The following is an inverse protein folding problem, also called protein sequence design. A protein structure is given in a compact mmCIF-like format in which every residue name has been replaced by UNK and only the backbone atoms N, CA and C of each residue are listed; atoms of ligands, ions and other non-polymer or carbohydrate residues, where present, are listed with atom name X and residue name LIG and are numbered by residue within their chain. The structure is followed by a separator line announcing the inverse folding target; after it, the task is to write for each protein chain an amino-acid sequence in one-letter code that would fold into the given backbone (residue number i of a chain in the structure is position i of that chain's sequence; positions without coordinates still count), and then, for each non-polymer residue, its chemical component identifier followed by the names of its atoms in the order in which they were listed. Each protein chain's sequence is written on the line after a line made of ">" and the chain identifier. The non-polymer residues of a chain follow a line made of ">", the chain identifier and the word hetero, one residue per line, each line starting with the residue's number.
data_IF_472223505976
#
_entry.id   IF_472223505976
#
_cell.length_a   1.000
_cell.length_b   1.000
_cell.length_c   1.000
_cell.angle_alpha   90.00
_cell.angle_beta   90.00
_cell.angle_gamma   90.00
#
_symmetry.space_group_name_H-M   'P 1'
#
loop_
_entity.id
_entity.type
_entity.pdbx_description
1 polymer ?
#
# COMPACT_ATOMS: atom_id res chain seq x y z
N UNK A 1 -59.02 22.96 -16.45
CA UNK A 1 -59.71 23.66 -15.09
C UNK A 1 -58.65 24.02 -13.97
N UNK A 2 -58.28 24.87 -13.20
CA UNK A 2 -58.02 24.90 -12.44
C UNK A 2 -57.42 23.89 -11.01
N UNK A 3 -56.09 24.29 -11.15
CA UNK A 3 -55.28 24.91 -9.57
C UNK A 3 -55.82 24.71 -8.20
N UNK A 4 -55.36 23.98 -7.61
CA UNK A 4 -55.24 24.86 -5.94
C UNK A 4 -53.60 24.87 -5.70
N UNK A 5 -53.95 26.37 -5.56
CA UNK A 5 -53.02 26.76 -4.81
C UNK A 5 -53.39 27.25 -3.17
N UNK A 6 -51.99 26.65 -2.28
CA UNK A 6 -52.45 27.14 -1.11
C UNK A 6 -50.67 27.25 -1.42
N UNK A 7 -50.43 29.17 -0.51
CA UNK A 7 -49.20 29.95 -0.55
C UNK A 7 -49.48 30.50 1.00
N UNK A 8 -48.75 30.25 1.99
CA UNK A 8 -48.64 30.75 3.47
C UNK A 8 -47.68 30.05 3.77
N UNK A 9 -46.31 30.62 3.16
CA UNK A 9 -45.66 31.44 4.12
C UNK A 9 -45.02 31.33 5.65
N UNK A 10 -43.89 30.67 6.05
CA UNK A 10 -43.61 30.85 7.83
C UNK A 10 -41.63 30.65 7.33
N UNK A 11 -41.37 32.03 7.10
CA UNK A 11 -39.83 32.65 7.16
C UNK A 11 -39.03 31.95 8.22
N UNK A 12 -37.79 31.57 8.07
CA UNK A 12 -36.86 31.81 9.72
C UNK A 12 -36.79 31.63 10.71
N UNK A 13 -36.20 30.70 11.05
CA UNK A 13 -34.76 30.99 12.23
C UNK A 13 -34.15 29.27 12.47
N UNK A 14 -33.17 29.74 12.18
CA UNK A 14 -31.89 29.15 13.08
C UNK A 14 -31.87 28.82 14.03
N UNK A 15 -31.12 27.52 14.23
CA UNK A 15 -30.39 27.05 14.95
C UNK A 15 -29.10 26.00 14.72
N UNK A 16 -28.44 27.13 13.96
CA UNK A 16 -26.89 26.86 14.25
C UNK A 16 -26.26 27.16 15.15
N UNK A 17 -25.99 26.25 16.59
CA UNK A 17 -25.05 26.46 17.31
C UNK A 17 -24.95 25.52 17.61
N UNK A 18 -23.58 24.85 17.49
CA UNK A 18 -22.26 24.84 18.34
C UNK A 18 -22.24 23.76 19.14
N UNK A 19 -21.35 22.70 19.19
CA UNK A 19 -20.72 22.37 19.74
C UNK A 19 -19.37 22.28 19.04
N UNK A 20 -17.88 23.49 18.51
CA UNK A 20 -17.32 23.56 18.31
C UNK A 20 -16.08 22.66 19.18
N UNK A 21 -16.25 21.73 19.22
CA UNK A 21 -15.06 20.23 19.30
C UNK A 21 -14.16 20.24 17.62
N UNK A 22 -12.75 19.91 17.74
CA UNK A 22 -12.26 20.10 16.49
C UNK A 22 -12.55 19.22 15.97
N UNK A 23 -13.08 19.47 14.66
CA UNK A 23 -13.41 18.78 13.87
C UNK A 23 -11.80 18.01 13.54
N UNK A 24 -11.82 16.44 14.26
CA UNK A 24 -10.33 15.75 13.73
C UNK A 24 -10.92 15.14 12.42
N UNK A 25 -10.52 16.60 11.51
CA UNK A 25 -10.55 15.73 10.17
C UNK A 25 -9.18 14.44 10.10
N UNK A 26 -9.72 13.47 9.82
CA UNK A 26 -9.47 12.20 9.80
C UNK A 26 -8.13 12.42 8.87
N UNK A 27 -7.00 12.56 9.18
CA UNK A 27 -5.68 12.56 8.11
C UNK A 27 -6.19 11.50 6.85
N UNK A 28 -6.64 11.87 5.93
CA UNK A 28 -6.67 11.01 4.67
C UNK A 28 -5.11 10.24 4.04
N UNK A 29 -4.81 9.32 4.61
CA UNK A 29 -3.59 8.82 4.10
C UNK A 29 -2.92 9.31 3.29
N UNK A 30 -1.93 10.00 2.81
CA UNK A 30 -0.77 10.00 1.50
C UNK A 30 -0.92 9.33 0.77
N UNK A 31 -1.12 7.57 0.50
CA UNK A 31 -0.84 7.04 0.04
C UNK A 31 -0.96 5.79 0.84
N UNK A 32 -1.22 4.33 -0.07
CA UNK A 32 -1.25 3.31 0.32
C UNK A 32 -0.16 2.29 -0.06
N UNK A 33 0.68 1.41 0.49
CA UNK A 33 1.60 0.83 0.44
C UNK A 33 1.19 -0.80 0.81
N UNK A 34 1.37 -1.52 -0.23
CA UNK A 34 1.88 -3.49 0.51
C UNK A 34 2.88 -3.78 0.59
N UNK A 35 3.49 -4.75 1.74
CA UNK A 35 4.67 -4.90 1.75
C UNK A 35 4.53 -6.40 1.49
N UNK A 36 4.87 -7.09 0.62
CA UNK A 36 4.50 -8.54 0.54
C UNK A 36 5.70 -9.02 0.56
N UNK A 37 6.09 -10.10 1.99
CA UNK A 37 7.45 -10.63 2.30
C UNK A 37 7.79 -12.09 2.45
N UNK A 38 8.55 -12.82 1.94
CA UNK A 38 8.89 -14.05 2.31
C UNK A 38 8.17 -15.07 3.24
N UNK A 39 9.12 -16.10 3.38
CA UNK A 39 8.96 -16.99 4.93
C UNK A 39 9.65 -16.31 5.67
N UNK A 40 9.54 -15.85 7.46
CA UNK A 40 10.36 -15.08 8.38
C UNK A 40 9.79 -14.46 8.81
N UNK A 41 8.74 -13.35 8.52
CA UNK A 41 7.78 -12.27 9.30
C UNK A 41 8.95 -11.36 10.19
N UNK A 42 8.07 -10.69 10.83
CA UNK A 42 8.92 -9.40 11.55
C UNK A 42 9.76 -10.88 12.54
N UNK A 43 10.55 -10.45 13.58
CA UNK A 43 11.55 -10.95 14.52
C UNK A 43 12.43 -11.66 14.14
N UNK A 44 12.10 -11.77 13.06
CA UNK A 44 13.85 -12.60 12.22
C UNK A 44 15.27 -11.55 12.63
N UNK A 45 15.41 -10.73 12.92
CA UNK A 45 16.01 -9.74 13.47
C UNK A 45 17.78 -9.66 12.95
N UNK A 46 16.80 -10.00 11.41
CA UNK A 46 17.62 -9.75 10.54
C UNK A 46 17.10 -8.81 8.58
N UNK A 47 17.23 -9.84 7.63
CA UNK A 47 16.24 -9.22 6.43
C UNK A 47 15.29 -8.27 6.69
N UNK A 48 14.19 -9.12 6.97
CA UNK A 48 12.63 -9.19 7.06
C UNK A 48 12.24 -7.40 7.94
N UNK A 49 13.09 -8.07 9.32
CA UNK A 49 13.06 -6.71 10.08
C UNK A 49 13.47 -5.07 9.62
N UNK A 50 14.36 -5.50 8.71
CA UNK A 50 14.96 -4.63 7.94
C UNK A 50 14.38 -3.72 6.94
N UNK A 51 13.45 -4.44 6.47
CA UNK A 51 12.68 -4.25 5.56
C UNK A 51 11.38 -3.68 5.88
N UNK A 52 10.70 -4.21 7.36
CA UNK A 52 9.89 -3.66 8.02
C UNK A 52 10.44 -2.65 8.23
N UNK A 53 11.15 -2.15 9.17
CA UNK A 53 11.77 -0.97 9.64
C UNK A 53 11.89 -0.03 8.87
N UNK A 54 12.56 0.04 7.49
CA UNK A 54 12.27 0.90 6.30
C UNK A 54 10.65 1.22 5.78
N UNK A 55 9.80 0.08 5.75
CA UNK A 55 8.27 0.75 5.66
C UNK A 55 7.51 1.15 6.97
N UNK A 56 8.33 1.03 7.72
CA UNK A 56 7.18 1.86 9.02
C UNK A 56 7.96 2.99 9.38
N UNK A 57 9.45 3.61 8.94
CA UNK A 57 9.73 4.72 8.56
C UNK A 57 9.16 5.69 7.34
N UNK A 58 8.57 5.28 6.30
CA UNK A 58 7.94 5.62 5.13
C UNK A 58 6.67 5.71 5.56
N UNK A 59 5.94 5.23 6.71
CA UNK A 59 4.20 5.39 7.07
C UNK A 59 4.57 6.76 8.09
N UNK A 60 5.79 6.92 8.94
CA UNK A 60 5.92 7.85 9.72
C UNK A 60 6.10 9.23 9.27
N UNK A 61 6.77 8.88 8.10
CA UNK A 61 7.88 10.51 7.66
C UNK A 61 6.29 10.87 6.76
N UNK A 62 6.02 9.92 5.77
CA UNK A 62 4.85 10.35 4.64
C UNK A 62 3.38 10.15 5.08
N UNK A 63 2.98 9.82 5.74
CA UNK A 63 1.64 9.30 6.56
C UNK A 63 0.66 8.90 5.69
N UNK A 64 1.46 7.47 5.03
CA UNK A 64 1.19 6.42 4.33
C UNK A 64 0.36 5.27 4.85
N UNK A 65 -0.17 4.62 4.71
CA UNK A 65 -0.86 3.23 4.84
C UNK A 65 -0.31 2.09 4.99
N UNK A 66 0.24 1.03 5.04
CA UNK A 66 1.21 0.37 5.27
C UNK A 66 0.12 -0.98 5.44
N UNK A 67 0.20 -1.92 4.43
CA UNK A 67 -0.41 -3.40 4.32
C UNK A 67 0.77 -4.30 4.51
N UNK A 68 0.81 -5.11 5.73
CA UNK A 68 2.28 -5.92 5.52
C UNK A 68 1.31 -7.90 4.93
N UNK A 69 2.20 -8.05 4.56
CA UNK A 69 1.62 -9.77 3.60
C UNK A 69 2.61 -10.49 4.37
N UNK A 70 2.76 -11.10 4.78
CA UNK A 70 3.29 -12.49 5.21
C UNK A 70 3.20 -13.79 3.96
N UNK A 71 4.29 -14.05 3.73
CA UNK A 71 3.87 -15.67 2.81
C UNK A 71 4.41 -16.51 4.24
N UNK A 72 3.74 -17.98 3.69
CA UNK A 72 3.87 -19.00 4.70
C UNK A 72 4.71 -20.18 4.22
N UNK A 73 4.44 -20.23 2.67
CA UNK A 73 5.30 -20.87 1.67
C UNK A 73 5.56 -20.62 0.18
N UNK A 74 6.69 -20.71 -0.41
CA UNK A 74 6.90 -20.31 -1.77
C UNK A 74 5.72 -20.44 -2.37
N UNK A 75 4.61 -21.17 -2.23
CA UNK A 75 3.12 -21.15 -3.19
C UNK A 75 2.77 -20.05 -3.18
N UNK A 76 2.85 -19.20 -2.05
CA UNK A 76 1.80 -17.46 -1.45
C UNK A 76 2.06 -16.38 -2.11
N UNK A 77 3.30 -16.68 -2.85
CA UNK A 77 4.15 -15.45 -3.14
C UNK A 77 3.32 -14.69 -4.45
N UNK A 78 2.94 -15.47 -5.36
CA UNK A 78 1.90 -15.05 -6.49
C UNK A 78 0.51 -15.06 -6.22
N UNK A 79 0.03 -15.42 -5.57
CA UNK A 79 -1.31 -15.09 -4.87
C UNK A 79 -1.52 -13.99 -3.89
N UNK A 80 -0.62 -13.91 -3.08
CA UNK A 80 -0.27 -12.91 -2.30
C UNK A 80 -0.16 -11.47 -3.21
N UNK A 81 0.93 -11.20 -4.13
CA UNK A 81 1.03 -10.33 -5.07
C UNK A 81 -0.48 -9.96 -6.28
N UNK A 82 -0.58 -11.32 -6.21
CA UNK A 82 -2.11 -10.62 -7.38
C UNK A 82 -3.43 -10.51 -6.73
N UNK A 83 -3.46 -11.16 -5.66
CA UNK A 83 -4.25 -10.52 -4.65
C UNK A 83 -4.54 -8.80 -4.19
N UNK A 84 -3.27 -8.64 -3.87
CA UNK A 84 -2.48 -7.21 -3.74
C UNK A 84 -3.40 -6.04 -5.26
N UNK A 85 -2.50 -6.58 -6.27
CA UNK A 85 -2.67 -5.90 -7.41
C UNK A 85 -4.12 -5.82 -7.74
N UNK A 86 -4.99 -6.64 -7.90
CA UNK A 86 -6.40 -7.13 -7.89
C UNK A 86 -7.40 -6.20 -7.49
N UNK A 87 -6.95 -5.89 -5.92
CA UNK A 87 -7.73 -4.98 -5.35
C UNK A 87 -7.59 -3.87 -5.57
N UNK A 88 -6.87 -3.22 -6.26
CA UNK A 88 -6.55 -1.94 -6.74
C UNK A 88 -6.29 -0.80 -5.79
N UNK A 89 -6.16 -1.26 -4.25
CA UNK A 89 -6.16 -0.70 -3.45
C UNK A 89 -4.40 -0.07 -3.08
N UNK A 90 -3.80 -0.22 -4.09
CA UNK A 90 -2.52 0.30 -3.31
C UNK A 90 -1.20 0.98 -4.51
N UNK A 91 -1.30 1.92 -4.09
CA UNK A 91 -0.65 2.98 -5.18
C UNK A 91 1.04 2.36 -5.17
N UNK A 92 1.56 1.45 -4.29
CA UNK A 92 2.59 0.61 -4.42
C UNK A 92 2.86 -0.87 -3.88
N UNK A 93 3.26 -1.85 -4.57
CA UNK A 93 3.55 -3.25 -3.72
C UNK A 93 4.80 -3.53 -4.03
N UNK A 94 5.61 -3.92 -2.92
CA UNK A 94 7.26 -3.95 -2.18
C UNK A 94 6.91 -5.32 -2.18
N UNK A 95 7.79 -6.02 -3.18
CA UNK A 95 8.47 -7.80 -3.22
C UNK A 95 9.93 -7.36 -1.71
N UNK A 96 9.53 -7.84 -0.64
CA UNK A 96 11.07 -8.08 -0.50
C UNK A 96 11.61 -9.85 0.04
N UNK A 97 12.41 -9.88 -1.12
CA UNK A 97 13.79 -10.70 -0.82
C UNK A 97 13.12 -11.57 -2.50
N UNK A 98 14.55 -11.90 -2.68
CA UNK A 98 14.68 -12.53 -4.19
C UNK A 98 13.62 -13.94 -4.51
N UNK A 99 13.37 -14.53 -3.51
CA UNK A 99 12.39 -15.67 -3.42
C UNK A 99 11.34 -15.50 -4.19
N UNK A 100 11.16 -13.89 -4.30
CA UNK A 100 9.71 -13.19 -4.59
C UNK A 100 10.04 -13.31 -6.30
N UNK A 101 10.68 -13.28 -7.29
CA UNK A 101 11.23 -12.82 -8.15
C UNK A 101 10.30 -13.25 -9.49
N UNK A 102 10.48 -14.69 -9.39
CA UNK A 102 9.63 -14.98 -10.70
C UNK A 102 7.87 -15.13 -10.41
N UNK A 103 7.45 -14.73 -9.53
CA UNK A 103 6.09 -14.61 -9.01
C UNK A 103 5.95 -12.72 -9.65
N UNK A 104 7.21 -12.12 -9.22
CA UNK A 104 7.40 -10.75 -9.14
C UNK A 104 7.31 -10.38 -10.83
N UNK A 105 8.08 -11.17 -11.32
CA UNK A 105 7.76 -10.80 -13.45
C UNK A 105 6.56 -11.25 -13.32
N UNK A 106 6.03 -12.71 -13.07
CA UNK A 106 4.55 -12.54 -13.59
C UNK A 106 3.68 -11.77 -13.17
N UNK A 107 3.49 -10.92 -12.04
CA UNK A 107 2.33 -10.49 -11.59
C UNK A 107 2.49 -9.24 -12.23
N UNK A 108 3.98 -8.75 -12.96
CA UNK A 108 4.10 -7.28 -13.43
C UNK A 108 3.70 -7.05 -15.12
N UNK A 109 3.75 -8.38 -15.09
CA UNK A 109 3.11 -8.70 -16.82
C UNK A 109 1.18 -8.51 -16.57
N UNK A 110 1.01 -8.87 -15.75
CA UNK A 110 -0.61 -9.29 -15.42
C UNK A 110 -1.15 -8.02 -15.48
N UNK A 111 -0.27 -7.19 -14.21
CA UNK A 111 -1.23 -5.90 -14.14
C UNK A 111 -0.17 -4.42 -14.34
N UNK A 112 -0.05 -4.05 -15.40
CA UNK A 112 0.81 -3.23 -15.75
C UNK A 112 0.21 -1.63 -15.76
N UNK A 113 -0.52 -1.74 -15.15
CA UNK A 113 -1.22 -0.07 -14.55
C UNK A 113 -0.40 -0.04 -12.88
N UNK A 114 -0.40 -0.88 -12.38
CA UNK A 114 0.31 -1.21 -10.84
C UNK A 114 1.79 -1.18 -10.71
N UNK A 115 2.27 -0.45 -9.84
CA UNK A 115 3.82 0.31 -9.96
C UNK A 115 3.85 -0.89 -8.61
N UNK A 116 5.03 -1.61 -8.95
CA UNK A 116 5.18 -2.56 -8.06
C UNK A 116 7.40 -2.10 -7.71
N UNK A 117 7.61 -2.37 -6.37
CA UNK A 117 9.26 -2.68 -6.58
C UNK A 117 9.89 -4.22 -5.94
N UNK A 118 11.20 -4.22 -6.04
CA UNK A 118 11.58 -5.64 -5.31
C UNK A 118 12.88 -5.18 -4.74
N UNK A 119 13.07 -5.84 -3.39
CA UNK A 119 14.11 -5.65 -2.76
C UNK A 119 15.11 -7.11 -3.33
N UNK A 120 16.41 -7.10 -3.30
CA UNK A 120 17.46 -7.83 -3.91
C UNK A 120 17.23 -8.71 -4.96
N UNK A 121 16.81 -7.91 -5.88
CA UNK A 121 16.43 -8.34 -7.47
C UNK A 121 16.79 -7.25 -8.36
N UNK A 122 17.85 -7.40 -9.76
CA UNK A 122 18.20 -6.35 -10.59
C UNK A 122 18.34 -6.98 -12.01
N UNK A 123 17.38 -7.73 -12.27
CA UNK A 123 17.58 -8.59 -13.59
C UNK A 123 16.33 -8.76 -14.15
N UNK A 124 14.89 -8.66 -13.59
CA UNK A 124 13.62 -8.85 -14.21
C UNK A 124 13.08 -7.60 -15.45
N UNK A 125 13.91 -6.53 -15.15
CA UNK A 125 13.55 -5.32 -16.48
C UNK A 125 12.34 -4.71 -16.66
N UNK A 126 11.31 -4.77 -15.58
CA UNK A 126 9.79 -4.46 -16.41
C UNK A 126 9.62 -3.28 -16.22
N UNK A 127 8.92 -2.31 -17.07
CA UNK A 127 8.74 -1.17 -17.02
C UNK A 127 7.90 -0.93 -15.86
N UNK A 128 6.96 -1.30 -15.20
CA UNK A 128 5.89 -1.00 -13.91
C UNK A 128 7.14 -1.34 -12.62
N UNK A 129 8.15 -1.74 -12.33
CA UNK A 129 9.01 -2.43 -11.55
C UNK A 129 10.28 -1.52 -11.36
N UNK A 130 10.36 -1.10 -9.89
CA UNK A 130 11.52 -0.56 -9.79
C UNK A 130 12.49 -2.23 -9.00
N UNK A 131 13.71 -1.84 -9.64
CA UNK A 131 14.98 -3.30 -8.45
C UNK A 131 15.64 -2.39 -7.67
N UNK A 132 15.61 -3.28 -6.76
CA UNK A 132 17.04 -2.71 -5.86
C UNK A 132 17.01 -3.84 -5.51
N UNK A 133 19.42 -3.77 -5.74
CA UNK A 133 20.11 -4.72 -5.56
C UNK A 133 21.12 -4.09 -4.60
N UNK A 134 22.08 -4.90 -3.92
CA UNK A 134 23.30 -4.23 -3.25
C UNK A 134 24.43 -5.07 -3.86
N UNK A 135 25.45 -4.66 -3.42
CA UNK A 135 26.81 -5.03 -3.65
C UNK A 135 27.66 -5.43 -2.37
N UNK A 136 26.83 -6.65 -1.93
CA UNK A 136 26.98 -7.64 -0.74
C UNK A 136 28.76 -8.04 -0.53
N UNK A 137 28.97 -8.66 -1.58
CA UNK A 137 30.25 -8.89 -2.13
C UNK A 137 31.01 -7.55 -1.58
N UNK A 138 31.27 -6.78 -1.11
CA UNK A 138 31.93 -5.14 -1.21
C UNK A 138 31.84 -5.18 0.83
N UNK A 139 31.15 -6.17 1.20
CA UNK A 139 30.62 -5.49 2.62
C UNK A 139 31.42 -6.54 3.36
N UNK A 140 31.08 -8.07 2.54
CA UNK A 140 31.46 -9.28 3.02
C UNK A 140 33.07 -9.88 3.10
N UNK A 141 33.41 -10.41 4.16
CA UNK A 141 34.71 -10.55 4.71
C UNK A 141 35.46 -12.20 3.59
#
# INVERSE_FOLDING_TARGET
>A
MKVFRIKLAAVLFMVVAVVGGPLVGTAQAAGKVALVIDVGGRGDLSFNDMGFKGADEAVAKFGMELVEIQSNSAADYLPNLQNAARSNAFDLIIGVGFLLADAMAEVTDQFPNQKFAIIDVTWLGKPNLQEVGFEEHKGSA
#
